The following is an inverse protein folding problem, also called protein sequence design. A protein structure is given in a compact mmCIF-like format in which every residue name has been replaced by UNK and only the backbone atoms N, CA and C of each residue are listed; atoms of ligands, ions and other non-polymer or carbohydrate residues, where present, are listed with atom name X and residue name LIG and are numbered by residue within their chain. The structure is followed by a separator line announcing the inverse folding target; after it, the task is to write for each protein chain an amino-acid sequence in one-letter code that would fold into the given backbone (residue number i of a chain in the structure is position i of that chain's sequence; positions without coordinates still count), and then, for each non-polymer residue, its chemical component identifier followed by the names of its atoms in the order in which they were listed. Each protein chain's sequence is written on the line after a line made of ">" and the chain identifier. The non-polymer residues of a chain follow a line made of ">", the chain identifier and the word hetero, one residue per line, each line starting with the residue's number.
data_IF_591692527557
#
_entry.id   IF_591692527557
#
_cell.length_a   1.000
_cell.length_b   1.000
_cell.length_c   1.000
_cell.angle_alpha   90.00
_cell.angle_beta   90.00
_cell.angle_gamma   90.00
#
_symmetry.space_group_name_H-M   'P 1'
#
loop_
_entity.id
_entity.type
_entity.pdbx_description
1 polymer ?
#
# COMPACT_ATOMS: atom_id res chain seq x y z
N UNK A 1 -6.96 -5.76 30.47
CA UNK A 1 -6.78 -5.19 30.21
C UNK A 1 -6.88 -3.93 31.37
N UNK A 2 -7.22 -5.17 32.70
CA UNK A 2 -7.32 -4.17 33.80
C UNK A 2 -6.00 -4.17 34.51
N UNK A 3 -4.69 -5.25 34.31
CA UNK A 3 -3.87 -5.75 34.69
C UNK A 3 -2.84 -4.18 34.35
N UNK A 4 -2.67 -3.64 33.47
CA UNK A 4 -1.68 -3.03 32.71
C UNK A 4 -2.14 -1.21 33.03
N UNK A 5 -3.52 -1.03 33.34
CA UNK A 5 -3.92 0.19 34.26
C UNK A 5 -3.34 0.54 35.68
N UNK A 6 -3.44 -0.63 36.43
CA UNK A 6 -2.49 -0.63 37.51
C UNK A 6 -1.30 -0.43 37.85
N UNK A 7 -0.31 -1.06 36.94
CA UNK A 7 0.83 -1.12 36.89
C UNK A 7 1.32 0.22 36.44
N UNK A 8 0.54 1.18 35.90
CA UNK A 8 0.07 2.83 35.38
C UNK A 8 0.69 3.65 36.21
N UNK A 9 -0.70 3.09 37.35
CA UNK A 9 -0.72 4.44 38.53
C UNK A 9 0.12 3.90 39.70
N UNK A 10 0.77 2.85 39.85
CA UNK A 10 1.89 2.25 40.81
C UNK A 10 3.37 2.68 40.56
N UNK A 11 3.83 2.75 39.34
CA UNK A 11 4.68 3.03 38.62
C UNK A 11 4.61 5.25 38.83
N UNK A 12 3.19 5.80 38.59
CA UNK A 12 3.78 6.99 38.52
C UNK A 12 3.68 7.41 40.41
N UNK A 13 3.51 6.72 41.35
CA UNK A 13 3.38 6.64 42.65
C UNK A 13 4.96 6.29 43.05
N UNK A 14 5.93 5.12 42.54
CA UNK A 14 7.08 4.97 43.11
C UNK A 14 7.93 6.29 42.39
N UNK A 15 7.61 7.43 41.10
CA UNK A 15 8.31 8.17 40.86
C UNK A 15 8.04 9.44 41.46
N UNK A 16 7.31 9.22 42.45
CA UNK A 16 6.82 10.90 43.19
C UNK A 16 7.88 10.43 44.67
N UNK A 17 8.28 9.18 44.92
CA UNK A 17 9.56 9.34 46.57
C UNK A 17 10.56 8.91 45.58
N UNK A 18 11.88 10.02 46.15
CA UNK A 18 13.44 10.09 45.92
C UNK A 18 13.68 8.77 45.95
N UNK A 19 14.07 8.31 44.56
CA UNK A 19 14.87 7.20 44.35
C UNK A 19 16.22 7.52 44.70
N UNK A 20 16.96 6.66 44.98
CA UNK A 20 18.81 6.93 45.12
C UNK A 20 18.54 6.98 43.30
N UNK A 21 19.07 7.68 42.94
CA UNK A 21 19.82 8.84 41.66
C UNK A 21 20.33 7.15 40.74
N UNK A 22 20.88 6.32 41.53
CA UNK A 22 21.46 5.17 40.85
C UNK A 22 20.33 4.17 40.51
N UNK A 23 18.82 3.89 41.27
CA UNK A 23 17.87 3.34 40.68
C UNK A 23 16.91 3.56 39.51
N UNK A 24 17.12 5.70 39.91
CA UNK A 24 15.77 5.96 39.00
C UNK A 24 17.28 6.35 37.54
N UNK A 25 18.24 6.22 37.22
CA UNK A 25 19.05 5.67 36.39
C UNK A 25 18.94 4.24 35.58
N UNK A 26 18.89 3.50 36.35
CA UNK A 26 18.50 1.58 36.33
C UNK A 26 16.89 2.09 35.61
N UNK A 27 15.99 2.65 36.15
CA UNK A 27 14.33 3.05 35.44
C UNK A 27 14.52 3.49 34.01
N UNK A 28 15.38 4.38 34.05
CA UNK A 28 15.35 5.63 32.72
C UNK A 28 15.71 4.15 31.79
N UNK A 29 17.31 3.79 31.98
CA UNK A 29 17.46 2.71 30.98
C UNK A 29 16.75 1.82 30.64
N UNK A 30 15.84 0.92 31.69
CA UNK A 30 15.00 0.24 31.59
C UNK A 30 13.76 0.45 30.63
N UNK A 31 13.25 1.52 30.94
CA UNK A 31 12.38 2.34 29.46
C UNK A 31 12.42 3.12 28.88
N UNK A 32 13.52 3.20 28.68
CA UNK A 32 14.31 3.58 27.63
C UNK A 32 14.14 1.77 26.49
N UNK A 33 14.53 1.35 27.15
CA UNK A 33 15.22 -0.13 26.32
C UNK A 33 13.69 -1.04 26.27
N UNK A 34 12.59 -0.85 27.07
CA UNK A 34 10.59 -0.99 26.85
C UNK A 34 10.72 -0.37 25.60
N UNK A 35 10.77 1.18 25.53
CA UNK A 35 10.77 2.04 24.29
C UNK A 35 11.07 1.92 23.24
N UNK A 36 12.12 1.67 23.24
CA UNK A 36 12.89 0.58 22.20
C UNK A 36 12.17 -0.50 21.73
N UNK A 37 11.47 -1.78 22.41
CA UNK A 37 11.27 -2.99 22.10
C UNK A 37 9.91 -2.88 21.52
N UNK A 38 9.21 -1.66 22.25
CA UNK A 38 7.93 -1.41 21.98
C UNK A 38 7.88 -0.13 20.18
N UNK A 39 8.92 0.08 19.96
CA UNK A 39 9.25 0.50 18.43
C UNK A 39 9.46 -0.42 17.63
N UNK A 40 10.26 -1.42 17.92
CA UNK A 40 10.75 -2.34 16.82
C UNK A 40 9.90 -3.46 16.44
N UNK A 41 8.41 -3.86 17.40
CA UNK A 41 7.69 -4.92 16.87
C UNK A 41 6.64 -4.16 15.54
N UNK A 42 6.07 -4.96 15.27
CA UNK A 42 5.00 -4.60 13.91
C UNK A 42 3.62 -3.54 14.51
N UNK A 43 3.18 -3.09 13.80
CA UNK A 43 1.73 -2.19 14.31
C UNK A 43 1.03 -3.33 13.85
N UNK A 44 -0.10 -2.83 15.73
CA UNK A 44 -1.16 -3.50 15.67
C UNK A 44 -2.78 -3.53 14.64
N UNK A 45 -3.21 -4.38 14.27
CA UNK A 45 -3.91 -4.12 13.38
C UNK A 45 -4.99 -2.77 13.06
N UNK A 46 -5.15 -2.60 14.26
CA UNK A 46 -6.04 -1.28 14.02
C UNK A 46 -5.55 0.33 13.66
N UNK A 47 -4.09 0.09 13.76
CA UNK A 47 -3.02 1.35 13.20
C UNK A 47 -3.40 0.82 11.98
N UNK A 48 -2.51 -0.25 11.42
CA UNK A 48 -2.82 -0.60 10.00
C UNK A 48 -4.21 -0.17 9.44
N UNK A 49 -5.31 -0.20 9.50
CA UNK A 49 -6.27 -0.09 9.03
C UNK A 49 -6.13 1.70 8.78
N UNK A 50 -6.25 2.34 10.35
CA UNK A 50 -5.99 3.45 10.05
C UNK A 50 -5.19 3.84 9.09
N UNK A 51 -3.58 3.69 8.78
CA UNK A 51 -2.83 3.83 7.77
C UNK A 51 -3.35 3.57 6.55
N UNK A 52 -4.12 2.09 6.12
CA UNK A 52 -4.72 1.96 4.64
C UNK A 52 -5.73 2.85 4.61
N UNK A 53 -6.47 3.20 5.42
CA UNK A 53 -7.66 4.58 4.85
C UNK A 53 -7.33 5.67 4.56
N UNK A 54 -6.28 6.21 5.55
CA UNK A 54 -5.27 7.92 5.35
C UNK A 54 -4.61 7.46 3.68
N UNK A 55 -3.51 6.19 3.77
CA UNK A 55 -3.15 5.96 2.43
C UNK A 55 -4.16 6.18 1.12
N UNK A 56 -5.14 5.51 1.36
CA UNK A 56 -6.31 5.70 0.29
C UNK A 56 -7.40 7.13 -0.03
N UNK A 57 -7.33 7.73 0.99
CA UNK A 57 -7.05 9.32 0.88
C UNK A 57 -6.23 10.03 0.05
N UNK A 58 -5.07 9.60 0.69
CA UNK A 58 -4.07 10.51 0.05
C UNK A 58 -3.81 9.82 -1.76
N UNK A 59 -4.34 9.26 -2.04
CA UNK A 59 -4.48 8.21 -3.83
C UNK A 59 -5.21 9.08 -4.51
N UNK A 60 -6.43 8.94 -3.60
CA UNK A 60 -7.66 9.45 -4.54
C UNK A 60 -7.53 10.89 -4.70
N UNK A 61 -6.82 11.64 -3.96
CA UNK A 61 -6.31 13.35 -3.71
C UNK A 61 -5.07 13.57 -4.58
N UNK A 62 -4.01 12.90 -5.50
CA UNK A 62 -3.45 12.89 -6.25
C UNK A 62 -3.52 13.64 -7.32
N UNK A 63 -1.98 14.06 -7.21
CA UNK A 63 -1.96 14.82 -9.21
C UNK A 63 -1.52 13.98 -10.16
N UNK A 64 -3.20 14.16 -11.31
CA UNK A 64 -3.25 13.17 -12.11
C UNK A 64 -1.89 13.09 -13.08
N UNK A 65 -1.31 13.84 -13.25
CA UNK A 65 0.49 13.71 -13.92
C UNK A 65 1.12 12.71 -12.92
N UNK A 66 0.91 12.88 -11.48
CA UNK A 66 2.03 11.89 -10.24
C UNK A 66 1.61 10.67 -10.53
N UNK A 67 0.34 10.12 -10.59
CA UNK A 67 -0.78 9.14 -10.60
C UNK A 67 -0.24 8.36 -11.68
N UNK A 68 -0.56 8.91 -13.00
CA UNK A 68 -0.22 8.17 -13.97
C UNK A 68 1.20 7.76 -14.40
N UNK A 69 2.72 9.10 -14.55
CA UNK A 69 3.98 8.25 -14.16
C UNK A 69 3.90 6.92 -13.36
N UNK A 70 3.63 7.38 -11.93
CA UNK A 70 3.57 5.89 -11.01
C UNK A 70 3.07 4.62 -11.37
N UNK A 71 1.86 5.30 -12.20
CA UNK A 71 1.32 3.52 -12.62
C UNK A 71 2.14 3.28 -13.95
N UNK A 72 2.88 3.78 -14.87
CA UNK A 72 3.53 3.80 -15.83
C UNK A 72 4.67 2.57 -15.16
N UNK A 73 5.15 3.10 -14.22
CA UNK A 73 6.46 2.38 -13.54
C UNK A 73 5.75 1.42 -12.89
N UNK A 74 4.53 1.13 -12.13
CA UNK A 74 4.00 0.28 -11.84
C UNK A 74 4.00 -1.08 -12.61
N UNK A 75 3.75 -1.27 -13.60
CA UNK A 75 3.34 -1.59 -14.46
C UNK A 75 4.88 -1.96 -15.28
N UNK A 76 5.49 -1.22 -15.30
CA UNK A 76 6.67 -1.93 -15.66
C UNK A 76 7.74 -2.73 -14.58
N UNK A 77 7.68 -2.08 -13.15
CA UNK A 77 8.07 -3.14 -12.57
C UNK A 77 7.04 -4.52 -11.83
N UNK A 78 6.42 -4.45 -12.24
CA UNK A 78 5.41 -5.83 -11.99
C UNK A 78 5.70 -6.88 -13.40
N UNK A 79 6.01 -6.02 -14.57
CA UNK A 79 6.51 -6.91 -15.64
C UNK A 79 7.91 -7.51 -15.54
N UNK A 80 8.60 -6.54 -14.99
CA UNK A 80 10.21 -7.35 -14.48
C UNK A 80 10.29 -8.55 -13.56
N UNK A 81 9.57 -8.68 -12.56
CA UNK A 81 8.66 -9.60 -12.04
C UNK A 81 8.62 -11.11 -12.39
N UNK A 82 7.68 -10.46 -13.51
CA UNK A 82 6.94 -11.41 -14.85
C UNK A 82 8.06 -12.21 -15.44
N UNK A 83 9.04 -11.02 -16.04
CA UNK A 83 9.76 -11.51 -16.77
C UNK A 83 11.25 -12.37 -16.23
N UNK A 84 11.45 -11.96 -14.70
CA UNK A 84 12.43 -12.80 -14.12
C UNK A 84 11.54 -13.76 -13.66
N UNK A 85 10.36 -14.09 -13.58
CA UNK A 85 9.84 -15.37 -13.58
C UNK A 85 9.75 -16.44 -14.49
N UNK A 86 9.83 -15.42 -15.87
CA UNK A 86 9.86 -16.58 -17.02
C UNK A 86 11.08 -16.65 -17.33
N UNK A 87 12.49 -16.05 -16.94
CA UNK A 87 13.45 -16.94 -17.37
C UNK A 87 13.88 -18.02 -15.97
N UNK A 88 13.05 -17.73 -14.95
CA UNK A 88 14.22 -18.63 -13.44
C UNK A 88 13.31 -20.35 -14.14
N UNK A 89 12.00 -19.95 -14.81
CA UNK A 89 10.99 -20.93 -14.67
C UNK A 89 11.28 -21.86 -16.15
N UNK A 90 12.07 -21.60 -16.73
CA UNK A 90 13.02 -22.29 -18.45
C UNK A 90 13.35 -23.37 -18.35
N UNK A 91 13.24 -24.19 -18.65
CA UNK A 91 13.93 -25.80 -18.54
C UNK A 91 14.35 -26.23 -17.35
N UNK A 92 13.35 -25.69 -16.28
CA UNK A 92 14.39 -25.98 -14.81
C UNK A 92 13.46 -27.43 -14.19
N UNK A 93 14.06 -28.48 -14.33
CA UNK A 93 14.03 -29.81 -13.96
C UNK A 93 14.05 -30.64 -12.06
N UNK A 94 13.57 -29.48 -11.60
CA UNK A 94 13.26 -29.56 -10.72
C UNK A 94 11.87 -30.20 -9.51
N UNK A 95 11.19 -30.45 -10.79
CA UNK A 95 9.75 -30.60 -10.73
C UNK A 95 8.46 -29.88 -10.36
N UNK A 96 7.72 -29.76 -10.44
CA UNK A 96 6.26 -28.97 -10.86
C UNK A 96 6.16 -28.01 -9.36
N UNK A 97 6.72 -28.44 -8.41
CA UNK A 97 6.13 -27.42 -7.10
C UNK A 97 7.36 -26.88 -6.98
N UNK A 98 8.56 -27.54 -6.70
CA UNK A 98 9.79 -26.32 -7.27
C UNK A 98 10.00 -25.22 -7.82
N UNK A 99 9.43 -25.73 -9.36
CA UNK A 99 9.34 -24.81 -10.16
C UNK A 99 8.60 -23.85 -10.49
N UNK A 100 7.57 -23.80 -9.70
CA UNK A 100 6.19 -22.71 -9.25
C UNK A 100 6.53 -22.04 -8.14
N UNK A 101 7.39 -22.74 -6.99
CA UNK A 101 7.72 -21.68 -5.92
C UNK A 101 8.90 -20.81 -6.33
N UNK A 102 9.96 -21.51 -7.03
CA UNK A 102 10.96 -20.41 -7.82
C UNK A 102 10.75 -19.47 -8.41
N UNK A 103 9.12 -19.85 -9.21
CA UNK A 103 8.83 -18.74 -10.20
C UNK A 103 8.48 -17.62 -9.13
N UNK A 104 7.45 -17.88 -7.95
CA UNK A 104 6.80 -16.93 -7.38
C UNK A 104 7.71 -16.48 -6.50
N UNK A 105 9.05 -16.49 -5.88
CA UNK A 105 10.12 -16.19 -5.26
C UNK A 105 10.97 -15.23 -6.09
N UNK A 106 10.90 -15.30 -6.93
CA UNK A 106 11.81 -14.03 -7.86
C UNK A 106 10.83 -12.96 -8.71
N UNK A 107 9.35 -13.47 -8.97
CA UNK A 107 8.59 -12.80 -9.42
C UNK A 107 8.03 -11.61 -8.30
N UNK A 108 8.20 -12.08 -6.73
CA UNK A 108 8.10 -10.78 -5.83
C UNK A 108 9.32 -9.48 -6.13
N UNK A 109 10.27 -9.56 -6.60
CA UNK A 109 10.82 -8.15 -6.77
C UNK A 109 9.87 -7.41 -8.02
N UNK A 110 8.74 -7.57 -8.37
CA UNK A 110 7.95 -6.61 -9.39
C UNK A 110 6.86 -5.75 -7.93
N UNK A 111 6.33 -6.66 -6.86
CA UNK A 111 5.64 -5.95 -5.60
C UNK A 111 6.62 -4.81 -4.72
N UNK A 112 8.05 -5.76 -4.75
CA UNK A 112 8.72 -5.16 -3.66
C UNK A 112 9.65 -3.87 -4.26
N UNK A 113 9.68 -3.79 -5.48
CA UNK A 113 10.08 -2.38 -6.56
C UNK A 113 8.48 -1.57 -5.96
N UNK A 114 7.75 -1.80 -6.49
CA UNK A 114 6.14 -1.11 -6.30
C UNK A 114 6.25 -0.21 -5.17
N UNK A 115 6.64 -1.37 -3.72
CA UNK A 115 5.86 -0.90 -2.82
C UNK A 115 7.14 0.27 -1.86
N UNK A 116 8.41 -0.44 -2.58
CA UNK A 116 9.73 0.20 -1.71
C UNK A 116 10.35 1.70 -2.38
N UNK A 117 10.16 1.35 -4.25
CA UNK A 117 10.43 2.94 -4.94
C UNK A 117 8.97 3.62 -4.97
N UNK A 118 8.17 3.37 -4.43
CA UNK A 118 7.33 4.29 -4.59
C UNK A 118 5.92 4.32 -5.61
N UNK A 119 5.30 3.06 -6.31
CA UNK A 119 4.87 3.22 -7.91
C UNK A 119 3.02 3.42 -7.29
N UNK A 120 2.14 3.18 -8.27
CA UNK A 120 0.80 3.09 -8.22
C UNK A 120 0.98 2.22 -9.00
N UNK A 121 -0.10 1.20 -7.66
CA UNK A 121 -0.48 -0.35 -8.53
C UNK A 121 -1.79 -0.59 -8.63
N UNK A 122 -2.88 -0.45 -9.47
CA UNK A 122 -3.95 -0.93 -9.39
C UNK A 122 -4.67 -1.82 -8.69
N UNK A 123 -3.93 -3.18 -8.72
CA UNK A 123 -4.53 -4.24 -7.69
C UNK A 123 -4.72 -3.96 -6.30
N UNK A 124 -3.50 -3.26 -6.12
CA UNK A 124 -3.44 -2.45 -4.23
C UNK A 124 -4.47 -2.04 -3.91
N UNK A 125 -4.35 -0.73 -5.09
CA UNK A 125 -5.38 0.52 -5.03
C UNK A 125 -7.04 0.02 -5.10
N UNK A 126 -7.01 -1.70 -5.12
CA UNK A 126 -8.68 -1.57 -4.24
C UNK A 126 -9.27 -1.80 -2.70
N UNK A 127 -7.72 -1.55 -1.78
CA UNK A 127 -7.66 -1.28 -0.62
C UNK A 127 -8.30 0.53 -0.40
N UNK A 128 -8.28 0.83 -1.41
CA UNK A 128 -9.35 2.45 -1.52
C UNK A 128 -10.40 2.37 -1.04
N UNK A 129 -10.79 1.05 -1.02
CA UNK A 129 -12.62 0.91 -0.67
C UNK A 129 -12.57 1.02 0.52
N UNK A 130 -11.72 0.98 1.15
CA UNK A 130 -11.81 1.12 2.95
C UNK A 130 -12.06 2.79 3.19
N UNK A 131 -10.88 3.49 2.64
CA UNK A 131 -11.42 4.74 2.79
C UNK A 131 -12.98 5.36 2.11
N UNK A 132 -13.21 4.72 1.23
CA UNK A 132 -14.43 5.21 0.59
C UNK A 132 -16.00 4.75 1.49
N UNK A 133 -15.66 3.68 2.14
CA UNK A 133 -16.66 3.18 2.77
C UNK A 133 -16.75 3.64 4.15
N UNK A 134 -15.69 4.56 4.69
CA UNK A 134 -14.96 5.85 5.68
C UNK A 134 -15.82 6.68 5.26
N UNK A 135 -16.33 7.36 4.11
CA UNK A 135 -16.75 8.42 3.58
C UNK A 135 -15.39 9.10 3.47
N UNK A 136 -14.53 9.50 3.51
CA UNK A 136 -13.41 10.28 3.45
C UNK A 136 -12.62 10.59 1.73
N UNK A 137 -13.48 9.40 1.12
CA UNK A 137 -13.81 9.84 -0.52
C UNK A 137 -14.73 9.86 -1.26
N UNK A 138 -14.87 10.01 -2.27
CA UNK A 138 -16.24 9.96 -3.20
C UNK A 138 -15.82 9.01 -4.12
N UNK A 139 -17.13 7.87 -4.45
CA UNK A 139 -17.22 6.97 -5.58
C UNK A 139 -16.36 7.51 -6.88
N UNK A 140 -16.64 9.12 -7.38
CA UNK A 140 -15.69 9.32 -8.63
C UNK A 140 -14.50 8.80 -8.19
N UNK A 141 -13.94 9.73 -7.40
CA UNK A 141 -12.37 9.45 -7.32
C UNK A 141 -12.01 8.03 -6.88
N UNK A 142 -12.67 7.06 -6.25
CA UNK A 142 -12.17 6.32 -6.27
C UNK A 142 -11.84 5.17 -8.04
N UNK A 143 -13.47 5.26 -8.68
CA UNK A 143 -12.97 5.07 -10.49
C UNK A 143 -11.92 5.96 -10.75
N UNK A 144 -11.97 7.00 -10.48
CA UNK A 144 -11.30 7.91 -11.48
C UNK A 144 -9.56 7.47 -11.33
N UNK A 145 -9.37 7.02 -10.00
CA UNK A 145 -7.75 6.66 -9.47
C UNK A 145 -8.02 5.17 -10.29
N UNK A 146 -8.47 4.04 -10.06
CA UNK A 146 -8.44 3.15 -10.34
C UNK A 146 -8.32 2.86 -12.21
N UNK A 147 -9.32 4.13 -12.68
CA UNK A 147 -9.09 3.92 -14.35
C UNK A 147 -7.85 4.24 -15.16
N UNK A 148 -7.12 5.63 -14.10
CA UNK A 148 -5.88 5.94 -14.27
C UNK A 148 -4.73 5.08 -14.37
N UNK A 149 -4.90 4.61 -13.14
CA UNK A 149 -3.71 3.32 -12.62
C UNK A 149 -3.67 1.99 -13.37
N UNK A 150 -4.88 1.34 -13.62
CA UNK A 150 -5.29 0.45 -14.87
C UNK A 150 -4.50 0.98 -16.00
N UNK A 151 -4.81 1.83 -16.86
CA UNK A 151 -4.53 2.22 -18.07
C UNK A 151 -3.02 2.71 -18.05
N UNK A 152 -2.63 3.11 -17.12
CA UNK A 152 -0.67 3.76 -16.81
C UNK A 152 0.13 2.18 -16.64
N UNK A 153 -0.32 1.35 -15.82
CA UNK A 153 0.10 0.13 -15.62
C UNK A 153 0.06 -0.48 -16.64
N UNK A 154 -0.62 -0.44 -17.34
CA UNK A 154 -0.83 -1.54 -19.26
C UNK A 154 0.50 -0.48 -20.09
N UNK A 155 0.33 0.48 -20.22
CA UNK A 155 1.47 1.56 -20.75
C UNK A 155 2.60 1.31 -20.39
N UNK A 156 2.82 0.74 -18.98
CA UNK A 156 4.24 0.93 -18.18
C UNK A 156 4.38 -0.92 -18.79
N UNK A 157 3.67 -1.60 -18.34
CA UNK A 157 3.61 -3.28 -19.41
C UNK A 157 4.27 -3.26 -20.59
N UNK A 158 3.66 -2.84 -21.03
CA UNK A 158 3.60 -2.81 -22.92
C UNK A 158 5.13 -1.99 -23.31
N UNK A 159 5.49 -0.91 -22.42
CA UNK A 159 6.81 -0.11 -22.78
C UNK A 159 8.19 -1.49 -22.06
N UNK A 160 7.39 -2.53 -20.91
CA UNK A 160 8.74 -2.91 -21.30
C UNK A 160 8.92 -4.17 -22.04
N UNK A 161 7.62 -4.92 -22.26
CA UNK A 161 7.74 -5.90 -23.96
C UNK A 161 8.21 -5.48 -24.98
N UNK A 162 7.91 -3.84 -24.91
CA UNK A 162 8.86 -3.73 -26.33
C UNK A 162 10.60 -3.86 -26.04
N UNK A 163 10.81 -3.27 -24.77
CA UNK A 163 12.52 -3.66 -24.65
C UNK A 163 12.61 -4.80 -24.73
N UNK A 164 12.01 -5.47 -23.80
CA UNK A 164 12.36 -7.03 -23.58
C UNK A 164 12.46 -7.53 -24.98
N UNK A 165 11.63 -7.24 -26.19
CA UNK A 165 11.39 -8.25 -27.21
C UNK A 165 13.03 -7.24 -28.00
N UNK A 166 13.11 -6.44 -28.25
CA UNK A 166 14.30 -5.57 -28.89
C UNK A 166 15.59 -6.15 -28.08
N UNK A 167 15.55 -6.19 -26.89
CA UNK A 167 16.37 -6.58 -25.90
C UNK A 167 16.97 -8.73 -26.89
N UNK A 168 16.18 -8.79 -27.18
CA UNK A 168 16.10 -10.24 -27.88
C UNK A 168 16.94 -11.34 -26.71
N UNK A 169 16.50 -10.62 -25.02
CA UNK A 169 16.11 -11.97 -23.70
C UNK A 169 15.31 -13.05 -24.11
N UNK A 170 14.49 -13.07 -25.07
CA UNK A 170 13.46 -13.98 -25.39
C UNK A 170 14.56 -15.22 -26.17
N UNK A 171 15.75 -14.77 -26.57
CA UNK A 171 16.71 -15.71 -27.55
C UNK A 171 17.33 -16.63 -26.61
N UNK A 172 17.73 -16.14 -25.57
CA UNK A 172 18.16 -16.88 -24.66
C UNK A 172 18.02 -18.40 -24.49
N UNK A 173 19.08 -19.56 -23.60
CA UNK A 173 18.91 -20.62 -23.87
C UNK A 173 18.58 -21.04 -25.62
N UNK A 174 18.92 -21.07 -26.58
CA UNK A 174 18.55 -21.30 -27.68
C UNK A 174 16.94 -21.32 -28.18
N UNK A 175 16.66 -20.36 -27.50
CA UNK A 175 15.13 -19.66 -27.66
C UNK A 175 13.88 -20.43 -26.29
N UNK A 176 14.37 -21.31 -25.64
CA UNK A 176 13.35 -21.52 -24.70
C UNK A 176 12.99 -20.51 -23.64
N UNK A 177 13.46 -19.62 -23.42
CA UNK A 177 13.31 -18.20 -23.07
C UNK A 177 11.47 -18.27 -23.38
N UNK A 178 11.49 -17.66 -25.04
CA UNK A 178 10.96 -17.42 -25.75
C UNK A 178 9.87 -18.32 -25.59
N UNK A 179 9.93 -19.64 -25.97
CA UNK A 179 9.02 -20.70 -25.88
C UNK A 179 8.27 -21.13 -24.28
N UNK A 180 8.58 -20.52 -23.06
CA UNK A 180 8.36 -20.56 -22.41
C UNK A 180 7.50 -19.30 -21.96
N UNK A 181 7.70 -18.01 -22.57
CA UNK A 181 7.17 -16.52 -22.47
C UNK A 181 5.34 -17.16 -23.42
N UNK A 182 5.63 -17.70 -24.45
CA UNK A 182 4.84 -18.09 -25.61
C UNK A 182 3.85 -19.21 -24.66
N UNK A 183 4.08 -20.23 -23.83
CA UNK A 183 3.27 -21.47 -23.01
C UNK A 183 2.71 -20.46 -22.23
N UNK A 184 3.22 -19.72 -21.27
CA UNK A 184 2.02 -19.20 -20.52
C UNK A 184 1.38 -18.24 -21.11
N UNK A 185 1.53 -17.64 -21.92
CA UNK A 185 0.49 -16.97 -22.90
C UNK A 185 -0.71 -17.68 -22.74
N UNK A 186 -0.46 -18.31 -23.67
CA UNK A 186 -0.90 -19.40 -24.52
C UNK A 186 -2.13 -20.02 -23.07
N UNK A 187 -1.46 -20.39 -22.38
CA UNK A 187 -2.14 -21.04 -20.96
C UNK A 187 -2.90 -20.14 -20.18
N UNK A 188 -2.91 -18.59 -20.44
CA UNK A 188 -3.84 -17.37 -19.76
C UNK A 188 -4.70 -17.03 -20.81
N UNK A 189 -4.68 -16.85 -21.91
CA UNK A 189 -5.88 -16.28 -22.68
C UNK A 189 -6.62 -17.49 -23.18
N UNK A 190 -6.19 -18.98 -23.07
CA UNK A 190 -7.27 -20.52 -23.31
C UNK A 190 -7.83 -20.81 -21.57
N UNK A 191 -7.36 -19.66 -20.99
CA UNK A 191 -8.34 -19.88 -19.41
C UNK A 191 -10.09 -19.54 -19.56
N UNK A 192 -10.90 -20.48 -19.36
CA UNK A 192 -12.51 -20.01 -19.31
C UNK A 192 -12.91 -19.15 -18.42
N UNK A 193 -13.70 -18.28 -18.43
CA UNK A 193 -13.94 -17.23 -18.06
C UNK A 193 -14.16 -17.04 -16.24
N UNK A 194 -14.71 -18.41 -16.20
CA UNK A 194 -15.12 -18.48 -14.64
C UNK A 194 -13.93 -18.66 -13.81
N UNK A 195 -13.10 -19.81 -14.24
CA UNK A 195 -11.56 -20.22 -13.59
C UNK A 195 -10.38 -18.77 -13.54
N UNK A 196 -10.76 -18.46 -14.74
CA UNK A 196 -9.72 -17.07 -14.76
C UNK A 196 -10.62 -15.79 -14.03
N UNK A 197 -12.30 -15.74 -13.13
CA UNK A 197 -12.28 -14.81 -12.38
C UNK A 197 -12.06 -15.06 -10.84
N UNK A 198 -12.28 -16.48 -10.80
CA UNK A 198 -11.93 -16.96 -9.43
C UNK A 198 -10.52 -17.07 -9.16
N UNK A 199 -9.53 -16.92 -10.05
CA UNK A 199 -8.25 -17.43 -9.58
C UNK A 199 -7.92 -16.00 -9.86
N UNK A 200 -8.31 -15.16 -10.59
CA UNK A 200 -8.48 -13.15 -9.44
C UNK A 200 -8.88 -12.69 -8.73
N UNK A 201 -9.94 -13.43 -8.26
CA UNK A 201 -10.15 -13.40 -6.97
C UNK A 201 -9.43 -13.55 -5.54
N UNK A 202 -8.60 -14.95 -5.53
CA UNK A 202 -7.74 -15.34 -5.07
C UNK A 202 -6.39 -14.72 -5.01
N UNK A 203 -5.56 -14.21 -6.57
CA UNK A 203 -4.51 -13.22 -6.81
C UNK A 203 -5.04 -12.24 -5.88
N UNK A 204 -5.51 -11.00 -5.90
CA UNK A 204 -6.02 -10.17 -5.52
C UNK A 204 -6.16 -10.05 -4.33
N UNK A 205 -6.64 -11.37 -3.12
CA UNK A 205 -7.00 -11.51 -1.81
C UNK A 205 -5.65 -11.41 -1.40
N UNK A 206 -4.20 -11.83 -1.49
CA UNK A 206 -2.86 -12.31 -1.03
C UNK A 206 -2.29 -10.88 -1.58
N UNK A 207 -2.44 -9.98 -2.77
CA UNK A 207 -1.76 -9.37 -3.09
C UNK A 207 -1.80 -8.19 -2.16
N UNK A 208 -3.40 -7.80 -1.80
CA UNK A 208 -3.74 -6.91 -0.57
C UNK A 208 -3.78 -7.11 0.63
N UNK A 209 -3.49 -8.35 0.89
CA UNK A 209 -3.20 -9.02 2.19
C UNK A 209 -1.11 -8.61 2.08
N UNK A 210 -0.44 -8.55 1.39
CA UNK A 210 1.00 -8.21 1.31
C UNK A 210 1.01 -6.78 1.40
N UNK A 211 0.01 -6.29 0.64
CA UNK A 211 0.05 -4.61 1.24
C UNK A 211 -0.42 -4.29 2.43
N UNK A 212 -1.17 -4.88 3.25
CA UNK A 212 -1.66 -4.63 4.09
C UNK A 212 -0.54 -4.93 5.25
N UNK A 213 -0.11 -6.23 5.23
CA UNK A 213 1.62 -6.84 6.19
C UNK A 213 2.57 -5.60 6.37
N UNK A 214 2.34 -4.82 4.62
CA UNK A 214 3.51 -3.81 5.01
C UNK A 214 2.89 -2.37 5.59
N UNK A 215 1.46 -2.37 5.52
CA UNK A 215 1.45 -1.20 6.79
C UNK A 215 1.82 -1.68 8.11
N UNK A 216 1.63 -2.39 8.35
CA UNK A 216 2.49 -2.98 9.49
C UNK A 216 3.78 -3.03 9.84
N UNK A 217 4.85 -3.36 8.79
CA UNK A 217 5.74 -3.05 8.72
C UNK A 217 6.90 -1.94 8.96
N UNK A 218 7.71 -2.14 9.64
CA UNK A 218 8.59 -0.50 10.60
C UNK A 218 9.93 -0.70 9.50
N UNK A 219 10.64 -1.59 9.33
CA UNK A 219 11.65 -1.53 8.30
C UNK A 219 11.47 -1.87 7.04
N UNK A 220 12.48 -1.82 5.91
CA UNK A 220 12.64 -2.41 4.97
C UNK A 220 12.92 -3.50 4.35
N UNK A 221 13.14 -4.47 5.68
CA UNK A 221 13.48 -5.69 5.69
C UNK A 221 11.72 -6.72 5.88
N UNK A 222 11.29 -5.83 6.69
CA UNK A 222 10.07 -6.32 7.05
C UNK A 222 9.13 -6.11 6.00
N UNK A 223 9.08 -5.35 5.41
CA UNK A 223 8.46 -4.98 3.88
C UNK A 223 8.76 -5.96 3.17
N UNK A 224 9.88 -6.68 2.86
CA UNK A 224 10.58 -7.31 1.51
C UNK A 224 9.61 -9.05 2.11
N UNK A 225 9.83 -9.28 3.28
CA UNK A 225 8.78 -10.42 4.05
C UNK A 225 7.44 -10.50 4.04
N UNK A 226 7.02 -9.31 3.85
CA UNK A 226 5.62 -9.30 4.11
C UNK A 226 4.85 -9.80 2.97
N UNK A 227 6.23 -9.34 1.64
CA UNK A 227 5.74 -9.48 0.20
C UNK A 227 5.60 -10.81 0.13
N UNK A 228 7.01 -11.32 0.31
CA UNK A 228 7.57 -13.10 0.34
C UNK A 228 6.96 -13.83 -0.08
N UNK A 229 6.22 -14.05 1.01
CA UNK A 229 4.75 -15.19 0.89
C UNK A 229 3.64 -15.29 0.27
N UNK A 230 2.71 -13.88 0.57
CA UNK A 230 1.74 -13.77 -0.26
C UNK A 230 1.88 -13.92 -1.44
N UNK A 231 3.29 -13.29 -2.23
CA UNK A 231 3.27 -13.11 -3.63
C UNK A 231 3.85 -14.30 -3.91
N UNK A 232 4.66 -14.83 -3.40
CA UNK A 232 4.82 -16.48 -3.83
C UNK A 232 3.78 -17.48 -3.76
N UNK A 233 2.64 -17.25 -3.13
CA UNK A 233 1.92 -18.02 -3.09
C UNK A 233 1.12 -17.87 -4.28
N UNK A 234 0.61 -16.81 -4.56
CA UNK A 234 0.01 -16.26 -5.52
C UNK A 234 0.12 -17.40 -7.26
N UNK A 235 1.54 -16.78 -7.04
CA UNK A 235 2.38 -16.98 -8.23
C UNK A 235 2.33 -18.89 -8.56
N UNK A 236 2.76 -19.30 -7.31
CA UNK A 236 2.90 -20.74 -7.51
C UNK A 236 2.01 -21.80 -7.22
N UNK A 237 0.62 -21.05 -7.00
CA UNK A 237 -0.82 -21.80 -7.07
C UNK A 237 -1.55 -21.24 -8.86
N UNK A 238 -0.39 -20.45 -9.58
CA UNK A 238 -0.94 -19.93 -10.50
C UNK A 238 -2.31 -19.53 -10.89
N UNK A 239 -2.55 -18.39 -9.52
CA UNK A 239 -3.49 -17.44 -9.73
C UNK A 239 -3.34 -16.53 -10.64
N UNK A 240 -4.19 -14.88 -10.90
CA UNK A 240 -4.22 -14.58 -12.10
C UNK A 240 -4.47 -13.35 -11.65
N UNK A 241 -3.33 -12.23 -12.59
CA UNK A 241 -2.98 -11.17 -12.01
C UNK A 241 -2.69 -10.01 -13.05
N UNK A 242 -3.96 -9.52 -13.48
CA UNK A 242 -4.20 -8.37 -14.00
C UNK A 242 -3.27 -7.92 -14.76
N UNK A 243 -2.59 -6.85 -13.86
CA UNK A 243 -1.51 -6.00 -14.07
C UNK A 243 -0.33 -7.35 -14.71
N UNK A 244 0.35 -8.12 -14.06
CA UNK A 244 1.00 -9.36 -15.08
C UNK A 244 0.51 -10.02 -16.21
N UNK A 245 -0.29 -10.27 -16.38
CA UNK A 245 -1.04 -10.46 -17.40
C UNK A 245 -0.63 -9.46 -18.63
N UNK A 246 -0.70 -7.88 -18.78
CA UNK A 246 -0.43 -7.10 -19.07
C UNK A 246 1.02 -6.99 -19.86
N UNK A 247 1.61 -8.01 -19.46
CA UNK A 247 2.95 -8.18 -19.51
C UNK A 247 3.05 -9.43 -20.42
N UNK A 248 2.89 -10.70 -19.63
CA UNK A 248 2.75 -12.16 -19.94
C UNK A 248 2.11 -12.06 -21.24
N UNK A 249 1.07 -11.68 -21.25
CA UNK A 249 -0.02 -11.93 -22.88
C UNK A 249 0.68 -11.25 -23.75
N UNK A 250 0.99 -10.08 -23.86
CA UNK A 250 1.63 -8.96 -25.03
C UNK A 250 2.93 -10.00 -25.32
N UNK A 251 3.67 -10.04 -24.48
CA UNK A 251 5.14 -10.46 -24.39
C UNK A 251 4.70 -11.93 -25.13
N UNK A 252 4.06 -13.00 -24.84
CA UNK A 252 3.77 -14.31 -26.02
C UNK A 252 3.08 -13.93 -27.24
N UNK A 253 2.46 -12.93 -27.42
CA UNK A 253 1.51 -12.53 -28.81
C UNK A 253 3.13 -11.83 -29.68
N UNK A 254 3.60 -11.80 -29.01
CA UNK A 254 5.17 -10.95 -29.65
C UNK A 254 6.12 -12.32 -30.01
N UNK A 255 5.57 -13.37 -29.28
CA UNK A 255 6.45 -14.79 -29.57
C UNK A 255 5.69 -15.77 -30.14
N UNK A 256 4.45 -15.30 -30.49
CA UNK A 256 3.74 -16.17 -31.32
C UNK A 256 3.83 -15.93 -32.99
N UNK A 257 4.81 -14.11 -33.14
CA UNK A 257 5.30 -13.86 -34.61
C UNK A 257 6.49 -14.34 -34.73
N UNK A 258 7.46 -15.31 -33.46
CA UNK A 258 8.68 -15.76 -34.36
C UNK A 258 8.66 -17.40 -34.52
N UNK A 259 8.54 -17.10 -36.23
CA UNK A 259 8.86 -18.71 -36.39
C UNK A 259 9.12 -19.90 -35.27
N UNK A 260 11.09 -19.09 -35.34
CA UNK A 260 12.05 -20.44 -34.65
C UNK A 260 11.55 -20.55 -33.37
N UNK A 261 10.67 -19.90 -32.70
CA UNK A 261 10.21 -19.81 -31.09
C UNK A 261 8.85 -21.13 -31.26
N UNK A 262 8.33 -20.86 -31.90
CA UNK A 262 6.88 -21.29 -32.83
C UNK A 262 7.30 -22.77 -33.22
N UNK A 263 8.32 -22.97 -33.89
CA UNK A 263 8.38 -24.16 -34.38
C UNK A 263 10.01 -24.84 -33.04
N UNK A 264 10.31 -24.50 -32.20
CA UNK A 264 10.92 -24.93 -31.03
C UNK A 264 10.04 -25.32 -30.27
N UNK A 265 9.12 -24.99 -29.47
CA UNK A 265 7.77 -25.39 -29.32
C UNK A 265 6.90 -26.52 -29.38
N UNK A 266 7.22 -26.38 -30.93
CA UNK A 266 6.23 -27.68 -31.25
C UNK A 266 4.63 -27.06 -31.40
N UNK A 267 4.27 -26.08 -31.50
CA UNK A 267 2.67 -25.33 -31.39
C UNK A 267 2.27 -25.44 -33.13
N UNK A 268 1.06 -25.71 -33.16
CA UNK A 268 0.12 -25.55 -34.47
C UNK A 268 -0.24 -24.24 -34.09
N UNK A 269 -0.16 -23.39 -35.96
CA UNK A 269 -1.12 -22.36 -35.80
C UNK A 269 -2.80 -22.15 -35.07
N UNK A 270 -3.05 -23.52 -34.59
CA UNK A 270 -4.23 -23.54 -34.07
C UNK A 270 -4.53 -23.22 -32.28
N UNK A 271 -3.19 -24.22 -31.76
CA UNK A 271 -3.07 -24.18 -30.78
C UNK A 271 -2.88 -22.37 -30.36
N UNK A 272 -2.34 -21.60 -30.86
CA UNK A 272 -1.66 -20.27 -30.47
C UNK A 272 -2.75 -19.49 -31.13
N UNK A 273 -4.21 -19.69 -31.94
CA UNK A 273 -4.53 -18.73 -32.29
C UNK A 273 -5.15 -17.93 -31.56
N UNK A 274 -5.36 -18.28 -30.40
CA UNK A 274 -6.07 -17.12 -29.14
C UNK A 274 -5.21 -16.30 -29.05
N UNK A 275 -3.51 -16.67 -29.07
CA UNK A 275 -2.64 -15.27 -28.88
C UNK A 275 -3.02 -13.88 -29.70
N UNK A 276 -3.68 -13.67 -29.42
CA UNK A 276 -4.19 -12.21 -30.05
C UNK A 276 -4.81 -11.29 -29.26
N UNK A 277 -4.95 -9.64 -29.80
CA UNK A 277 -5.97 -9.01 -28.97
C UNK A 277 -6.77 -9.51 -28.08
N UNK A 278 -7.73 -10.08 -28.91
CA UNK A 278 -9.27 -10.63 -28.86
C UNK A 278 -8.95 -11.71 -27.44
N UNK A 279 -8.23 -12.43 -27.26
CA UNK A 279 -7.74 -13.65 -26.59
C UNK A 279 -7.27 -12.72 -25.15
N UNK A 280 -6.01 -11.60 -25.51
CA UNK A 280 -5.56 -10.55 -24.29
C UNK A 280 -6.73 -9.81 -23.80
N UNK A 281 -8.27 -9.24 -24.66
CA UNK A 281 -9.36 -8.86 -23.66
C UNK A 281 -9.91 -10.01 -23.14
N UNK A 282 -9.97 -10.71 -23.52
CA UNK A 282 -10.85 -11.80 -23.09
C UNK A 282 -10.26 -12.55 -21.77
N UNK A 283 -9.22 -12.79 -21.56
CA UNK A 283 -8.34 -12.82 -19.92
C UNK A 283 -8.32 -11.93 -19.23
N UNK A 284 -8.28 -10.37 -19.83
CA UNK A 284 -7.77 -9.56 -18.73
C UNK A 284 -9.39 -9.16 -18.12
N UNK A 285 -10.54 -9.30 -18.84
CA UNK A 285 -11.70 -8.69 -18.50
C UNK A 285 -12.57 -9.98 -17.06
N UNK A 286 -12.08 -10.98 -17.12
CA UNK A 286 -12.95 -11.66 -15.98
C UNK A 286 -11.52 -11.52 -15.24
N UNK A 287 -10.26 -11.69 -15.30
CA UNK A 287 -9.67 -11.50 -14.11
C UNK A 287 -9.24 -10.27 -13.52
N UNK A 288 -9.64 -9.06 -14.21
CA UNK A 288 -9.41 -7.96 -13.47
C UNK A 288 -10.90 -7.81 -12.34
N UNK A 289 -12.00 -8.57 -13.17
CA UNK A 289 -13.22 -8.00 -12.41
C UNK A 289 -13.20 -9.26 -10.86
N UNK A 290 -12.45 -10.20 -10.97
CA UNK A 290 -11.79 -10.92 -10.49
C UNK A 290 -10.94 -10.81 -8.99
N UNK A 291 -10.02 -9.77 -9.83
CA UNK A 291 -8.90 -8.90 -9.00
C UNK A 291 -9.60 -7.80 -8.24
N UNK A 292 -10.64 -7.30 -8.57
CA UNK A 292 -11.20 -6.21 -7.67
C UNK A 292 -12.57 -6.61 -6.88
N UNK A 293 -12.85 -7.56 -6.67
CA UNK A 293 -13.54 -8.55 -6.28
C UNK A 293 -12.73 -9.04 -5.23
N UNK A 294 -11.80 -9.60 -5.20
CA UNK A 294 -10.52 -10.06 -4.23
C UNK A 294 -9.92 -9.15 -3.25
N UNK A 295 -9.81 -8.03 -3.81
CA UNK A 295 -8.88 -6.68 -3.06
C UNK A 295 -9.65 -5.82 -2.37
N UNK A 296 -11.47 -5.64 -2.86
CA UNK A 296 -12.31 -5.04 -1.82
C UNK A 296 -13.01 -6.03 -0.73
N UNK A 297 -12.92 -6.77 -0.95
CA UNK A 297 -13.14 -8.08 -0.30
C UNK A 297 -12.34 -7.73 1.09
N UNK A 298 -10.82 -7.88 1.10
CA UNK A 298 -10.11 -7.36 2.13
C UNK A 298 -10.09 -6.32 2.93
N UNK A 299 -10.31 -5.06 1.59
CA UNK A 299 -10.11 -3.93 2.42
C UNK A 299 -11.68 -3.82 2.94
N UNK A 300 -12.87 -4.22 2.61
CA UNK A 300 -13.67 -3.80 3.47
C UNK A 300 -13.90 -4.83 4.51
N UNK A 301 -13.39 -6.23 4.36
CA UNK A 301 -13.05 -6.42 5.96
C UNK A 301 -12.18 -6.14 7.21
N UNK A 302 -11.18 -5.35 7.02
CA UNK A 302 -10.55 -4.54 7.80
C UNK A 302 -11.33 -3.80 8.29
N UNK A 303 -11.59 -2.82 7.26
CA UNK A 303 -12.78 -1.71 7.27
C UNK A 303 -13.70 -1.90 8.48
N UNK A 304 -14.85 -3.00 8.37
CA UNK A 304 -15.94 -3.64 9.40
C UNK A 304 -15.60 -4.19 10.69
N UNK A 305 -13.73 -4.49 10.69
CA UNK A 305 -13.35 -4.99 12.02
C UNK A 305 -13.42 -3.86 12.92
N UNK A 306 -12.20 -2.70 12.51
CA UNK A 306 -11.00 -1.86 12.86
C UNK A 306 -11.79 -0.74 12.75
N UNK A 307 -12.56 -0.32 11.93
CA UNK A 307 -12.89 1.26 11.40
C UNK A 307 -14.17 1.68 11.47
N UNK A 308 -15.11 0.52 11.92
CA UNK A 308 -16.37 0.74 11.66
C UNK A 308 -16.90 1.65 13.37
N UNK A 309 -16.71 0.55 13.58
CA UNK A 309 -17.00 0.69 15.74
C UNK A 309 -16.05 2.16 16.52
N UNK A 310 -15.21 2.19 15.59
CA UNK A 310 -14.56 3.67 16.38
C UNK A 310 -15.77 5.58 15.92
N UNK A 311 -15.60 4.86 14.68
CA UNK A 311 -16.89 5.80 14.11
C UNK A 311 -17.84 6.09 14.21
N UNK A 312 -18.77 4.82 14.58
CA UNK A 312 -19.54 4.70 15.14
C UNK A 312 -19.86 5.54 16.74
N UNK A 313 -18.83 5.54 17.43
CA UNK A 313 -18.26 5.66 19.28
C UNK A 313 -18.32 7.49 18.58
N UNK A 314 -17.24 7.45 17.90
CA UNK A 314 -16.75 9.29 17.28
C UNK A 314 -18.44 9.95 16.84
N UNK A 315 -18.96 8.87 16.76
CA UNK A 315 -20.21 9.89 15.81
C UNK A 315 -21.15 10.52 16.83
N UNK A 316 -21.30 9.12 17.75
CA UNK A 316 -22.15 9.06 18.88
C UNK A 316 -21.51 10.08 19.53
N UNK A 317 -20.08 10.25 20.30
CA UNK A 317 -19.87 11.50 20.77
C UNK A 317 -19.92 12.73 20.13
N UNK A 318 -19.73 13.06 19.15
CA UNK A 318 -19.44 14.44 18.51
C UNK A 318 -21.42 14.50 18.31
N UNK A 319 -22.08 13.60 17.98
CA UNK A 319 -23.58 14.09 18.33
C UNK A 319 -23.53 14.75 19.79
N UNK A 320 -23.55 13.78 20.92
CA UNK A 320 -23.86 14.54 22.42
C UNK A 320 -23.01 15.60 22.74
N UNK A 321 -21.71 15.74 22.39
CA UNK A 321 -21.39 16.67 22.04
C UNK A 321 -21.43 18.36 21.57
N UNK A 322 -22.38 18.29 20.39
CA UNK A 322 -23.08 18.97 19.64
C UNK A 322 -24.39 19.45 20.52
N UNK A 323 -25.19 18.16 21.21
CA UNK A 323 -26.06 18.47 21.76
C UNK A 323 -26.05 19.01 22.93
N UNK A 324 -24.86 18.88 24.07
CA UNK A 324 -24.28 19.63 25.18
C UNK A 324 -24.06 21.56 24.44
N UNK A 325 -23.34 21.33 23.27
CA UNK A 325 -23.28 22.66 22.76
C UNK A 325 -24.46 23.68 23.05
N UNK A 326 -25.01 23.32 22.39
CA UNK A 326 -26.86 24.09 22.01
C UNK A 326 -27.32 23.77 23.70
N UNK A 327 -27.19 23.41 24.58
CA UNK A 327 -27.94 23.50 25.85
C UNK A 327 -27.05 23.96 26.78
N UNK A 328 -25.93 24.46 26.64
CA UNK A 328 -25.23 25.77 27.83
C UNK A 328 -24.23 26.70 27.39
N UNK A 329 -24.60 27.63 27.44
CA UNK A 329 -23.78 28.90 27.60
C UNK A 329 -22.83 28.93 27.64
N UNK A 330 -22.03 28.57 29.03
CA UNK A 330 -21.20 28.17 29.64
C UNK A 330 -20.10 27.22 29.18
N UNK A 331 -20.74 26.25 28.42
CA UNK A 331 -19.55 25.54 27.47
C UNK A 331 -19.17 26.17 26.21
N UNK A 332 -20.18 26.60 26.05
CA UNK A 332 -19.90 27.37 24.28
C UNK A 332 -18.48 28.35 24.84
N UNK A 333 -18.33 29.39 25.68
CA UNK A 333 -16.81 29.82 26.11
C UNK A 333 -15.81 29.56 26.40
N UNK A 334 -15.86 28.37 26.77
CA UNK A 334 -14.96 27.72 27.38
C UNK A 334 -14.37 26.77 26.22
N UNK A 335 -15.14 26.39 25.42
CA UNK A 335 -14.70 26.07 24.34
C UNK A 335 -14.05 26.75 22.94
N UNK A 336 -14.84 28.35 22.88
CA UNK A 336 -13.68 28.81 21.93
C UNK A 336 -12.68 29.32 22.20
N UNK A 337 -12.36 28.96 23.52
CA UNK A 337 -11.02 29.57 24.31
C UNK A 337 -9.86 28.63 24.10
N UNK A 338 -10.63 26.93 24.40
CA UNK A 338 -9.94 25.87 23.80
C UNK A 338 -9.47 25.79 22.50
N UNK A 339 -10.39 25.97 21.03
CA UNK A 339 -10.00 26.07 20.02
C UNK A 339 -9.00 27.07 19.72
N UNK A 340 -9.12 28.28 20.57
CA UNK A 340 -8.08 29.53 20.27
C UNK A 340 -6.86 28.89 20.27
N UNK A 341 -6.64 27.99 21.54
CA UNK A 341 -5.41 27.89 22.45
C UNK A 341 -4.78 26.56 21.41
N UNK A 342 -5.51 25.60 20.91
CA UNK A 342 -4.85 24.49 20.11
C UNK A 342 -4.80 24.87 18.85
N UNK A 343 -5.71 25.65 18.40
CA UNK A 343 -5.29 26.83 17.12
C UNK A 343 -3.82 27.29 16.90
N UNK A 344 -3.59 27.98 18.19
CA UNK A 344 -2.18 28.87 18.30
C UNK A 344 -0.99 28.07 18.78
N UNK A 345 -1.29 27.08 19.67
CA UNK A 345 -0.47 25.59 19.60
C UNK A 345 0.28 25.25 18.34
N UNK A 346 -1.34 24.83 17.10
CA UNK A 346 -0.47 24.04 15.81
C UNK A 346 0.46 25.55 14.85
N UNK A 347 -0.08 26.36 14.90
CA UNK A 347 0.66 27.81 14.31
C UNK A 347 2.03 27.81 15.13
N UNK A 348 1.89 27.59 16.00
CA UNK A 348 3.66 27.50 17.03
C UNK A 348 4.41 26.77 16.61
N UNK A 349 3.44 25.20 16.19
CA UNK A 349 4.71 23.85 15.71
C UNK A 349 4.62 24.04 14.00
N UNK A 350 3.95 24.58 13.70
CA UNK A 350 3.97 24.96 12.05
C UNK A 350 5.01 25.93 11.44
N UNK A 351 5.00 27.11 12.64
CA UNK A 351 6.32 27.93 12.32
C UNK A 351 7.62 27.53 13.01
N UNK A 352 7.97 26.96 13.59
CA UNK A 352 8.92 25.92 14.07
C UNK A 352 9.28 25.33 13.09
N UNK A 353 8.40 24.27 12.65
CA UNK A 353 8.55 23.34 11.84
C UNK A 353 9.38 24.05 10.34
N UNK A 354 8.59 24.91 9.77
CA UNK A 354 9.63 26.32 8.88
C UNK A 354 10.86 26.74 9.20
N UNK A 355 11.28 27.49 10.36
CA UNK A 355 12.62 27.60 10.85
C UNK A 355 13.63 27.24 11.12
N UNK A 356 13.17 26.31 12.33
CA UNK A 356 14.68 25.03 12.52
C UNK A 356 14.07 23.66 12.01
N UNK A 357 15.22 23.46 11.22
CA UNK A 357 15.57 22.20 10.21
C UNK A 357 15.58 20.70 10.96
N UNK A 358 16.05 21.02 12.79
CA UNK A 358 16.47 20.32 13.84
C UNK A 358 14.99 19.66 14.32
N UNK A 359 14.11 20.94 14.46
CA UNK A 359 12.82 20.60 14.73
C UNK A 359 11.94 19.91 13.51
N UNK A 360 12.13 20.05 12.65
CA UNK A 360 11.58 19.50 11.14
C UNK A 360 12.05 18.29 10.88
N UNK A 361 13.30 17.57 11.52
CA UNK A 361 13.79 16.45 11.16
C UNK A 361 13.43 15.75 12.30
N UNK A 362 13.13 16.09 13.66
CA UNK A 362 13.03 15.60 15.08
C UNK A 362 11.13 15.02 15.19
N UNK A 363 10.61 16.44 14.33
CA UNK A 363 9.13 16.10 13.77
C UNK A 363 8.77 15.00 12.85
N UNK A 364 9.38 14.56 12.15
CA UNK A 364 9.83 13.67 11.09
C UNK A 364 9.74 12.24 11.61
N UNK A 365 10.95 12.41 12.30
CA UNK A 365 11.66 11.46 12.70
C UNK A 365 10.24 10.51 14.29
N UNK A 366 10.42 11.17 15.28
CA UNK A 366 9.55 11.03 16.16
C UNK A 366 8.30 11.95 16.49
N UNK A 367 7.48 12.41 16.18
CA UNK A 367 6.52 13.27 16.48
C UNK A 367 5.49 13.43 17.55
N UNK A 368 5.48 12.04 17.87
CA UNK A 368 5.68 12.21 19.91
C UNK A 368 6.04 12.90 20.68
N UNK A 369 7.88 13.19 20.46
CA UNK A 369 8.72 13.31 21.32
C UNK A 369 8.48 14.81 20.89
N UNK A 370 8.56 15.30 19.40
CA UNK A 370 8.98 16.20 19.16
C UNK A 370 7.17 17.12 19.36
N UNK A 371 6.39 17.06 19.73
CA UNK A 371 4.68 17.26 20.15
C UNK A 371 4.94 17.47 21.36
N UNK A 372 5.44 16.35 22.02
CA UNK A 372 5.38 16.56 23.99
C UNK A 372 5.17 17.99 24.78
N UNK A 373 5.53 18.85 24.29
CA UNK A 373 5.55 20.24 24.61
C UNK A 373 4.56 21.18 24.26
N UNK A 374 3.33 20.86 22.86
CA UNK A 374 2.91 21.42 22.92
C UNK A 374 0.79 20.66 22.88
N UNK A 375 0.11 21.89 23.67
CA UNK A 375 -1.16 21.33 24.05
C UNK A 375 -1.90 21.11 22.66
N UNK A 376 -2.00 20.18 22.20
CA UNK A 376 -3.09 19.91 21.25
C UNK A 376 -3.29 18.64 21.27
N UNK A 377 -4.76 18.07 20.51
CA UNK A 377 -5.46 17.46 20.22
C UNK A 377 -4.60 15.86 20.09
N UNK A 378 -5.02 14.94 20.25
CA UNK A 378 -4.91 13.36 19.51
C UNK A 378 -5.22 13.73 17.78
N UNK A 379 -6.35 14.40 17.45
CA UNK A 379 -6.26 14.14 16.05
C UNK A 379 -5.56 15.75 15.18
N UNK A 380 -5.23 16.58 15.95
CA UNK A 380 -3.91 17.76 15.43
C UNK A 380 -2.83 17.13 15.22
N UNK A 381 -2.37 16.06 16.14
CA UNK A 381 -1.54 15.22 16.34
C UNK A 381 -1.16 14.15 14.97
N UNK A 382 -2.24 13.42 14.36
CA UNK A 382 -2.31 12.73 13.65
C UNK A 382 -2.37 13.41 12.70
N UNK A 383 -3.15 14.67 12.60
CA UNK A 383 -2.97 15.20 10.75
C UNK A 383 -1.57 15.76 10.69
N UNK A 384 -0.74 16.17 11.64
CA UNK A 384 0.48 16.65 11.16
C UNK A 384 1.60 15.23 10.99
N UNK A 385 1.49 14.07 11.83
CA UNK A 385 2.26 12.76 11.98
C UNK A 385 1.59 12.28 10.50
N UNK A 386 0.60 12.49 9.42
CA UNK A 386 -0.10 11.91 8.04
C UNK A 386 -0.04 12.81 7.24
N UNK A 387 0.62 14.17 7.60
CA UNK A 387 0.16 15.16 6.66
C UNK A 387 -0.81 15.54 6.10
N UNK A 388 -2.07 15.64 6.80
CA UNK A 388 -3.53 15.69 6.57
C UNK A 388 -3.28 17.45 6.08
N UNK A 389 -2.83 17.94 5.18
CA UNK A 389 -2.74 19.27 4.81
C UNK A 389 -4.35 20.00 4.52
N UNK A 390 -5.19 19.35 4.55
CA UNK A 390 -6.56 19.85 4.69
C UNK A 390 -7.49 19.91 5.59
N UNK A 391 -7.20 18.93 6.42
CA UNK A 391 -7.54 19.15 8.01
C UNK A 391 -6.46 20.30 8.52
N UNK A 392 -5.58 20.68 8.56
CA UNK A 392 -4.62 21.19 8.98
C UNK A 392 -4.98 22.86 8.84
N UNK A 393 -5.13 23.13 7.17
CA UNK A 393 -5.32 24.07 6.72
C UNK A 393 -6.94 24.46 7.13
N UNK A 394 -8.00 24.10 7.25
CA UNK A 394 -8.65 24.27 7.92
C UNK A 394 -9.00 24.99 9.44
N UNK A 395 -8.10 24.49 9.94
CA UNK A 395 -7.55 25.24 11.01
C UNK A 395 -7.05 26.12 11.57
N UNK A 396 -5.94 26.21 10.92
CA UNK A 396 -4.64 27.32 10.94
C UNK A 396 -4.95 28.45 9.76
N UNK A 397 -5.64 27.89 8.54
CA UNK A 397 -5.47 28.96 7.49
C UNK A 397 -4.54 28.25 6.62
N UNK A 398 -4.62 28.75 5.14
CA UNK A 398 -3.54 28.34 4.00
C UNK A 398 -1.89 28.44 4.38
N UNK A 399 -1.34 27.26 4.67
CA UNK A 399 -0.21 26.79 4.34
C UNK A 399 0.71 27.55 3.68
N UNK A 400 2.52 28.04 3.83
CA UNK A 400 3.33 28.29 2.88
C UNK A 400 3.46 27.00 2.10
N UNK A 401 4.11 27.71 0.86
CA UNK A 401 4.66 26.67 0.04
C UNK A 401 5.85 25.71 0.53
N UNK A 402 6.43 26.03 1.33
CA UNK A 402 7.89 25.17 1.80
C UNK A 402 7.16 24.20 2.75
N UNK A 403 6.24 24.39 3.93
CA UNK A 403 5.54 23.21 4.61
C UNK A 403 4.16 22.69 3.99
N UNK A 404 3.69 23.33 3.09
CA UNK A 404 3.28 21.99 1.87
C UNK A 404 4.07 21.11 1.23
N UNK A 405 4.67 21.48 0.71
CA UNK A 405 5.97 20.96 0.43
C UNK A 405 6.53 19.63 1.04
N UNK A 406 6.76 20.06 2.08
CA UNK A 406 7.38 19.46 3.27
C UNK A 406 6.29 17.61 3.78
N UNK A 407 4.81 18.44 3.72
CA UNK A 407 3.75 17.73 4.55
C UNK A 407 3.64 16.89 3.16
N UNK A 408 4.12 17.53 1.81
CA UNK A 408 3.10 16.25 0.59
C UNK A 408 4.55 15.48 0.50
N UNK A 409 5.78 15.51 0.57
CA UNK A 409 6.69 14.53 0.82
C UNK A 409 6.94 13.89 1.40
N UNK A 410 6.26 14.03 2.88
CA UNK A 410 6.38 12.98 3.55
C UNK A 410 5.18 12.31 3.58
N UNK A 411 3.55 12.78 3.00
CA UNK A 411 2.64 11.51 2.06
C UNK A 411 3.32 10.82 1.47
N UNK A 412 4.15 11.07 0.60
CA UNK A 412 4.46 10.85 -0.87
C UNK A 412 5.48 8.81 -0.37
N UNK A 413 6.34 9.58 1.32
CA UNK A 413 7.17 8.69 1.82
C UNK A 413 6.21 7.45 2.39
N UNK A 414 5.08 7.60 2.86
CA UNK A 414 3.88 6.94 3.37
C UNK A 414 2.92 6.35 2.67
N UNK A 415 2.95 6.20 1.04
CA UNK A 415 2.30 6.11 0.31
C UNK A 415 2.23 4.38 0.17
N UNK A 416 2.98 3.80 0.96
CA UNK A 416 3.43 2.05 0.46
C UNK A 416 3.61 1.67 2.36
#
# INVERSE_FOLDING_TARGET
>A
MTTLKSSGKEIQRLTTEKLPAVEASRLQTVMEELKICATTDCRPPGEMAVKMEGVGVTKANGNIWSISLLGILAGFFIGLGAMFCTLVTTDIQVGFGLTKLLGGIVFCLGLILVVLAGAELFTGNALMVASRASGKIRLSQLFQNWGIVYFTNLIGSLLLVLVVFYSQFWALDGYKVGVNALSIANAKVNLAFWPAFARGILCNTLVCLAVWLCFGARSTIDKVFAILFPITAFVACGFEHSIANMYFIPMGIAMAGQTKVVEIAGLTAGQIANLNVTGFIGNLVPVTMGNIVGGTFVGSIYWLIYLRKERASEAVAARRWLAGMFSNPQLQSQQATYLDTETKALISVLARARDDTKFLAKLADNPNQALKAYNITPEAKAALESGDIRWLESRVGMLDEPLRTWLTSRLSQEKW
#
